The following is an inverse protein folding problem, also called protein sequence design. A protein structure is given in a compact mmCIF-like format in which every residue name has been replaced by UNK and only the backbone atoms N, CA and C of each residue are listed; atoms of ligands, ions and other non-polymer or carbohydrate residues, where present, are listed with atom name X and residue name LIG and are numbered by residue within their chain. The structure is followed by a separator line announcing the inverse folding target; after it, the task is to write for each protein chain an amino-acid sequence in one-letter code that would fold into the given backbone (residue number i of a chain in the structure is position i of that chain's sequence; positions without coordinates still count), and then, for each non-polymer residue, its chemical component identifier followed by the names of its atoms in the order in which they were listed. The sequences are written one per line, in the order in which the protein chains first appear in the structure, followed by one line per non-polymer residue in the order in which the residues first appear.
data_IF_423354370133
#
_entry.id   IF_423354370133
#
_cell.length_a   1.000
_cell.length_b   1.000
_cell.length_c   1.000
_cell.angle_alpha   90.00
_cell.angle_beta   90.00
_cell.angle_gamma   90.00
#
_symmetry.space_group_name_H-M   'P 1'
#
loop_
_entity.id
_entity.type
_entity.pdbx_description
1 polymer ?
#
# COMPACT_ATOMS: atom_id res chain seq x y z
N UNK A 1 17.35 -0.34 -31.22
CA UNK A 1 16.08 0.31 -31.49
C UNK A 1 16.20 1.28 -30.22
N UNK A 2 15.34 2.85 -30.78
CA UNK A 2 15.12 3.36 -29.30
C UNK A 2 14.36 3.22 -28.91
N UNK A 3 14.07 3.11 -27.55
CA UNK A 3 13.17 3.29 -26.46
C UNK A 3 12.18 4.07 -26.84
N UNK A 4 10.98 4.14 -27.12
CA UNK A 4 9.85 5.08 -27.43
C UNK A 4 8.57 5.69 -26.15
N UNK A 5 9.52 5.38 -25.12
CA UNK A 5 9.30 5.26 -23.64
C UNK A 5 9.15 7.18 -23.75
N UNK A 6 7.69 7.58 -23.04
CA UNK A 6 8.07 9.08 -23.22
C UNK A 6 8.65 9.01 -21.98
N UNK A 7 9.89 10.40 -22.14
CA UNK A 7 10.25 10.90 -20.77
C UNK A 7 9.68 12.07 -20.08
N UNK A 8 9.35 12.05 -18.63
CA UNK A 8 9.08 12.85 -17.98
C UNK A 8 10.19 13.46 -16.89
N UNK A 9 9.97 14.79 -17.03
CA UNK A 9 11.64 15.52 -16.10
C UNK A 9 10.29 16.20 -15.03
N UNK A 10 11.12 15.50 -13.84
CA UNK A 10 10.29 15.99 -12.80
C UNK A 10 11.28 16.57 -12.04
N UNK A 11 10.87 17.91 -10.94
CA UNK A 11 11.62 18.54 -10.34
C UNK A 11 11.03 17.83 -9.17
N UNK A 12 12.51 17.91 -8.01
CA UNK A 12 11.86 17.08 -6.95
C UNK A 12 12.86 17.45 -5.86
N UNK A 13 12.51 17.47 -4.11
CA UNK A 13 12.89 17.75 -3.23
C UNK A 13 14.46 17.41 -2.90
N UNK A 14 15.62 18.09 -2.84
CA UNK A 14 16.83 16.84 -2.72
C UNK A 14 16.54 15.93 -1.48
N UNK A 15 15.97 15.91 -0.49
CA UNK A 15 15.49 14.90 0.43
C UNK A 15 15.33 13.84 -0.08
N UNK A 16 14.00 14.31 -1.09
CA UNK A 16 13.07 12.80 -1.61
C UNK A 16 13.88 12.05 -2.46
N UNK A 17 14.56 13.08 -3.47
CA UNK A 17 15.57 12.51 -4.35
C UNK A 17 16.58 11.19 -3.54
N UNK A 18 17.04 12.12 -2.30
CA UNK A 18 18.34 11.43 -1.89
C UNK A 18 17.66 10.12 -1.11
N UNK A 19 16.03 9.98 -0.54
CA UNK A 19 15.74 8.81 0.17
C UNK A 19 15.43 7.78 -1.32
N UNK A 20 14.90 8.15 -2.71
CA UNK A 20 14.58 7.22 -3.79
C UNK A 20 15.92 7.11 -3.91
N UNK A 21 17.33 7.24 -3.97
CA UNK A 21 18.52 6.75 -4.01
C UNK A 21 18.72 5.42 -3.24
N UNK A 22 18.63 5.73 -2.09
CA UNK A 22 18.67 4.97 -0.96
C UNK A 22 18.12 3.79 -1.26
N UNK A 23 16.65 3.41 -1.39
CA UNK A 23 15.78 2.44 -1.77
C UNK A 23 15.82 1.93 -2.95
N UNK A 24 16.65 2.65 -4.17
CA UNK A 24 16.64 1.74 -5.21
C UNK A 24 17.85 1.16 -4.49
N UNK A 25 18.73 1.35 -4.32
CA UNK A 25 19.93 0.50 -3.86
C UNK A 25 19.55 -0.49 -3.05
N UNK A 26 18.30 -0.59 -2.14
CA UNK A 26 18.00 -1.84 -0.94
C UNK A 26 17.19 -2.40 -2.01
N UNK A 27 16.23 -1.79 -2.95
CA UNK A 27 15.48 -2.91 -3.39
C UNK A 27 16.53 -3.75 -5.00
N UNK A 28 17.70 -3.46 -5.00
CA UNK A 28 18.52 -3.80 -6.29
C UNK A 28 17.80 -3.61 -7.31
N UNK A 29 17.51 -1.60 -7.66
CA UNK A 29 16.45 -1.08 -9.05
C UNK A 29 17.34 0.19 -9.18
N UNK A 30 17.40 0.27 -10.80
CA UNK A 30 18.00 1.41 -10.59
C UNK A 30 16.76 2.46 -10.29
N UNK A 31 17.40 3.87 -10.12
CA UNK A 31 16.89 5.19 -9.79
C UNK A 31 15.17 5.28 -10.54
N UNK A 32 15.42 5.62 -11.72
CA UNK A 32 14.42 5.48 -12.46
C UNK A 32 13.30 3.85 -12.24
N UNK A 33 13.68 3.15 -12.16
CA UNK A 33 12.97 1.42 -12.19
C UNK A 33 12.21 2.11 -10.38
N UNK A 34 12.73 2.44 -9.68
CA UNK A 34 12.16 2.53 -8.64
C UNK A 34 11.05 3.61 -8.19
N UNK A 35 11.27 5.15 -9.16
CA UNK A 35 10.55 5.74 -9.62
C UNK A 35 9.29 5.34 -10.49
N UNK A 36 9.50 4.56 -11.57
CA UNK A 36 8.34 4.09 -12.09
C UNK A 36 7.59 3.11 -11.14
N UNK A 37 8.13 2.15 -10.85
CA UNK A 37 7.60 1.37 -9.68
C UNK A 37 6.52 2.05 -8.58
N UNK A 38 7.26 3.04 -8.18
CA UNK A 38 6.62 3.72 -7.03
C UNK A 38 5.04 4.38 -7.45
N UNK A 39 5.57 5.03 -8.39
CA UNK A 39 4.13 5.79 -9.09
C UNK A 39 3.06 4.71 -9.96
N UNK A 40 3.36 3.26 -10.18
CA UNK A 40 2.68 2.14 -10.53
C UNK A 40 1.80 1.75 -9.29
N UNK A 41 2.74 1.99 -8.17
CA UNK A 41 1.97 1.35 -6.40
C UNK A 41 0.91 2.52 -6.64
N UNK A 42 0.96 3.87 -6.44
CA UNK A 42 0.35 5.16 -6.09
C UNK A 42 -0.77 4.88 -6.95
N UNK A 43 -0.98 4.76 -8.25
CA UNK A 43 -2.13 4.65 -9.40
C UNK A 43 -2.63 3.16 -8.89
N UNK A 44 -1.90 2.07 -8.60
CA UNK A 44 -3.32 1.08 -8.87
C UNK A 44 -3.67 0.56 -7.62
N UNK A 45 -4.01 2.21 -6.61
CA UNK A 45 -4.73 1.61 -5.43
C UNK A 45 -4.10 0.37 -4.28
N UNK A 46 -3.42 0.09 -4.59
CA UNK A 46 -3.02 -1.55 -4.17
C UNK A 46 -1.64 -0.69 -3.19
N UNK A 47 -2.22 0.36 -1.96
CA UNK A 47 -1.48 0.23 -0.58
C UNK A 47 -1.39 -0.96 -0.43
N UNK A 48 -0.06 -1.77 -0.67
CA UNK A 48 -0.14 -2.94 0.16
C UNK A 48 0.74 -2.46 1.63
N UNK A 49 0.43 -1.58 2.35
CA UNK A 49 0.18 -1.08 3.58
C UNK A 49 0.34 -2.92 4.47
N UNK A 50 0.96 -3.51 4.32
CA UNK A 50 1.65 -4.26 5.16
C UNK A 50 0.49 -5.68 4.46
N UNK A 51 1.42 -6.62 4.59
CA UNK A 51 0.89 -8.12 4.04
C UNK A 51 0.49 -8.57 5.64
N UNK A 52 -0.68 -8.18 6.23
CA UNK A 52 -1.52 -9.00 6.91
C UNK A 52 -2.31 -9.74 6.21
N UNK A 53 -2.25 -10.94 6.20
CA UNK A 53 -3.22 -11.75 6.01
C UNK A 53 -4.52 -11.75 6.46
N UNK A 54 -5.24 -10.85 6.37
CA UNK A 54 -6.52 -10.87 6.85
C UNK A 54 -7.32 -11.88 6.05
N UNK A 55 -8.00 -12.83 6.26
CA UNK A 55 -8.52 -14.19 5.57
C UNK A 55 -10.10 -13.09 5.89
N UNK A 56 -10.79 -13.20 4.74
CA UNK A 56 -12.33 -12.19 4.14
C UNK A 56 -13.14 -12.90 4.77
N UNK A 57 -13.49 -13.07 5.93
CA UNK A 57 -14.25 -13.66 6.73
C UNK A 57 -14.85 -12.56 6.57
N UNK A 58 -16.48 -12.75 5.53
CA UNK A 58 -17.34 -12.19 5.01
C UNK A 58 -17.87 -12.73 6.53
N UNK A 59 -18.15 -12.13 7.54
CA UNK A 59 -19.23 -12.43 8.40
C UNK A 59 -20.03 -10.74 8.50
N UNK A 60 -21.45 -10.98 7.96
CA UNK A 60 -22.31 -10.14 8.01
C UNK A 60 -23.25 -9.75 8.90
N UNK A 61 -22.50 -8.18 8.76
CA UNK A 61 -22.26 -7.08 10.27
C UNK A 61 -23.58 -7.34 10.99
N UNK A 62 -25.01 -7.61 10.37
CA UNK A 62 -26.17 -7.86 10.99
C UNK A 62 -25.64 -9.37 12.25
N UNK A 63 -24.84 -10.14 12.25
CA UNK A 63 -24.77 -11.35 12.99
C UNK A 63 -24.13 -10.71 14.28
N UNK A 64 -23.05 -9.82 13.53
CA UNK A 64 -21.58 -9.19 14.64
C UNK A 64 -22.69 -8.16 15.39
N UNK A 65 -23.68 -7.92 15.17
CA UNK A 65 -24.47 -6.64 16.05
C UNK A 65 -25.17 -7.54 16.77
N UNK A 66 -25.79 -8.59 16.18
CA UNK A 66 -26.87 -9.54 17.40
C UNK A 66 -26.12 -10.07 18.44
N UNK A 67 -24.74 -10.76 18.02
CA UNK A 67 -24.01 -11.31 18.78
C UNK A 67 -23.42 -10.41 20.28
N UNK A 68 -23.26 -9.59 19.68
CA UNK A 68 -22.66 -7.67 20.54
C UNK A 68 -23.71 -7.82 21.58
N UNK A 69 -24.69 -7.77 21.15
CA UNK A 69 -25.77 -7.62 21.85
C UNK A 69 -26.77 -8.46 23.08
N UNK A 70 -26.51 -9.73 22.48
CA UNK A 70 -26.66 -10.94 23.18
C UNK A 70 -25.25 -10.69 24.44
N UNK A 71 -23.94 -10.55 24.50
CA UNK A 71 -23.07 -10.73 25.35
C UNK A 71 -23.10 -9.29 26.57
N UNK A 72 -23.62 -8.27 25.81
CA UNK A 72 -23.73 -6.97 26.75
C UNK A 72 -24.91 -7.43 27.72
N UNK A 73 -26.15 -8.78 27.25
CA UNK A 73 -26.93 -9.07 27.83
C UNK A 73 -26.38 -10.15 28.57
N UNK A 74 -25.22 -10.27 28.84
CA UNK A 74 -24.68 -11.60 29.68
C UNK A 74 -23.44 -11.34 30.68
N UNK A 75 -23.70 -9.90 30.61
CA UNK A 75 -22.25 -9.36 31.54
C UNK A 75 -23.13 -8.53 32.91
N UNK A 76 -24.29 -9.25 33.09
CA UNK A 76 -24.63 -9.35 34.59
C UNK A 76 -24.96 -10.45 34.60
N UNK A 77 -24.77 -11.49 36.15
CA UNK A 77 -24.63 -10.58 37.43
C UNK A 77 -23.66 -9.98 38.22
#
# INVERSE_FOLDING_TARGET
MARTDPQINIRVPAELKKKLELLAVENSRSLNAEVVTRLEQSLSGNTSTHQTATLEVEMDIKEIKEILKRLDNKKAP
#
